data_IF_527956076748
#
_entry.id   IF_527956076748
#
_cell.length_a   1.000
_cell.length_b   1.000
_cell.length_c   1.000
_cell.angle_alpha   90.00
_cell.angle_beta   90.00
_cell.angle_gamma   90.00
#
_symmetry.space_group_name_H-M   'P 1'
#
loop_
_entity.id
_entity.type
_entity.pdbx_description
1 polymer ?
#
# COMPACT_ATOMS: atom_id res chain seq x y z
N UNK A 1 -31.25 -15.41 24.07
CA UNK A 1 -31.69 -16.76 23.22
C UNK A 1 -30.42 -16.94 22.59
N UNK A 2 -29.40 -17.46 23.44
CA UNK A 2 -27.81 -18.02 21.87
C UNK A 2 -29.04 -19.36 21.76
N UNK A 3 -29.11 -19.54 20.35
CA UNK A 3 -29.29 -20.54 19.35
C UNK A 3 -28.04 -21.75 19.78
N UNK A 4 -27.91 -22.63 20.32
CA UNK A 4 -26.46 -23.50 19.83
C UNK A 4 -26.97 -24.20 19.08
N UNK A 5 -26.35 -23.93 17.87
CA UNK A 5 -26.22 -24.13 16.35
C UNK A 5 -24.86 -25.10 16.77
N UNK A 6 -24.55 -25.35 15.08
CA UNK A 6 -23.29 -26.15 14.77
C UNK A 6 -22.49 -25.31 14.94
N UNK A 7 -21.36 -25.46 15.48
CA UNK A 7 -20.08 -24.75 15.49
C UNK A 7 -19.67 -24.13 14.11
N UNK A 8 -19.80 -23.16 13.89
CA UNK A 8 -18.96 -22.41 12.83
C UNK A 8 -17.94 -22.92 12.31
N UNK A 9 -17.33 -22.42 11.15
CA UNK A 9 -15.76 -22.74 11.11
C UNK A 9 -15.03 -21.99 11.71
N UNK A 10 -16.00 -20.89 12.44
CA UNK A 10 -14.45 -19.88 12.82
C UNK A 10 -14.63 -20.10 14.50
N UNK A 11 -15.50 -20.68 14.67
CA UNK A 11 -15.35 -21.38 16.43
C UNK A 11 -13.68 -22.36 16.14
N UNK A 12 -13.72 -23.22 14.84
CA UNK A 12 -12.81 -24.31 14.94
C UNK A 12 -11.57 -23.44 14.60
N UNK A 13 -11.49 -22.31 14.03
CA UNK A 13 -10.12 -21.66 13.42
C UNK A 13 -9.82 -20.64 14.87
N UNK A 14 -10.46 -20.18 15.88
CA UNK A 14 -10.60 -19.46 17.20
C UNK A 14 -10.08 -20.15 18.17
N UNK A 15 -10.29 -21.82 18.48
CA UNK A 15 -10.16 -21.95 19.84
C UNK A 15 -8.86 -22.44 20.49
N UNK A 16 -7.75 -22.25 19.62
CA UNK A 16 -6.56 -22.04 20.21
C UNK A 16 -6.63 -20.27 21.31
N UNK A 17 -7.23 -19.64 20.86
CA UNK A 17 -7.59 -18.14 21.68
C UNK A 17 -8.79 -17.86 21.72
N UNK A 18 -9.43 -18.42 22.85
CA UNK A 18 -11.04 -18.62 22.84
C UNK A 18 -11.59 -17.17 23.76
N UNK A 19 -10.43 -16.79 24.51
CA UNK A 19 -11.03 -15.54 25.18
C UNK A 19 -10.61 -14.17 24.36
N UNK A 20 -9.92 -14.46 23.06
CA UNK A 20 -9.23 -12.97 22.48
C UNK A 20 -10.08 -12.72 20.57
N UNK A 21 -11.36 -14.37 20.54
CA UNK A 21 -12.21 -13.56 19.93
C UNK A 21 -13.85 -13.81 19.65
N UNK A 22 -14.20 -12.45 19.71
CA UNK A 22 -15.68 -11.69 19.98
C UNK A 22 -16.43 -11.45 18.91
N UNK A 23 -17.36 -12.59 18.72
CA UNK A 23 -18.32 -11.80 17.75
C UNK A 23 -19.32 -10.80 17.87
N UNK A 24 -19.44 -9.47 17.65
CA UNK A 24 -20.47 -8.47 18.31
C UNK A 24 -21.52 -8.33 17.06
N UNK A 25 -21.46 -8.84 16.26
CA UNK A 25 -22.68 -8.63 15.42
C UNK A 25 -22.76 -9.45 14.35
N UNK A 26 -24.07 -9.90 13.21
CA UNK A 26 -24.27 -11.01 12.44
C UNK A 26 -23.78 -12.31 12.57
N UNK A 27 -24.35 -12.93 11.43
CA UNK A 27 -23.24 -13.66 10.88
C UNK A 27 -23.68 -13.85 9.51
N UNK A 28 -22.48 -14.48 8.97
CA UNK A 28 -21.99 -13.95 7.33
C UNK A 28 -23.31 -15.28 6.47
N UNK A 29 -23.19 -16.28 6.73
CA UNK A 29 -24.26 -17.09 6.08
C UNK A 29 -25.72 -16.94 6.21
N UNK A 30 -25.99 -16.38 7.76
CA UNK A 30 -27.54 -16.27 8.07
C UNK A 30 -28.26 -14.78 7.44
N UNK A 31 -27.20 -13.82 8.03
CA UNK A 31 -27.33 -12.34 8.05
C UNK A 31 -26.48 -11.54 6.43
N UNK A 32 -25.60 -12.53 5.91
CA UNK A 32 -24.67 -11.73 4.94
C UNK A 32 -23.69 -10.67 5.24
N UNK A 33 -23.81 -10.54 6.67
CA UNK A 33 -22.61 -9.79 6.94
C UNK A 33 -22.75 -10.01 8.53
N UNK A 34 -21.34 -10.20 9.18
CA UNK A 34 -20.57 -10.68 10.79
C UNK A 34 -19.32 -9.03 10.88
N UNK A 35 -19.41 -9.04 12.32
CA UNK A 35 -18.58 -7.68 12.92
C UNK A 35 -17.98 -8.40 13.76
N UNK A 36 -16.24 -8.55 14.20
CA UNK A 36 -15.93 -9.55 14.75
C UNK A 36 -15.06 -8.69 15.50
N UNK A 37 -14.90 -8.92 16.97
CA UNK A 37 -13.37 -8.00 17.44
C UNK A 37 -12.78 -9.13 17.68
N UNK A 38 -11.17 -9.11 17.93
CA UNK A 38 -10.04 -9.97 18.48
C UNK A 38 -9.01 -9.20 18.79
N UNK A 39 -8.59 -10.12 20.12
CA UNK A 39 -7.62 -8.95 21.45
C UNK A 39 -6.88 -10.12 21.94
N UNK A 40 -5.80 -10.59 21.44
CA UNK A 40 -5.22 -12.11 21.80
C UNK A 40 -3.92 -11.21 21.29
N UNK A 41 -3.02 -12.50 22.57
CA UNK A 41 -1.37 -12.83 22.73
C UNK A 41 -1.27 -13.89 22.18
N UNK A 42 0.04 -14.36 21.24
CA UNK A 42 0.09 -15.71 20.92
C UNK A 42 2.02 -16.31 20.82
N UNK A 43 2.35 -16.97 21.74
CA UNK A 43 3.51 -17.49 21.78
C UNK A 43 4.34 -18.34 20.12
N UNK A 44 2.80 -18.68 19.86
CA UNK A 44 3.56 -19.12 17.94
C UNK A 44 2.87 -18.43 17.43
N UNK A 45 2.91 -18.89 15.80
CA UNK A 45 2.56 -17.53 14.78
C UNK A 45 1.33 -18.58 15.00
N UNK A 46 0.40 -17.49 14.55
CA UNK A 46 -0.87 -18.12 14.48
C UNK A 46 -1.91 -17.86 12.95
N UNK A 47 -2.29 -18.73 12.41
CA UNK A 47 -3.20 -19.01 11.05
C UNK A 47 -4.55 -19.10 11.40
N UNK A 48 -5.43 -17.90 11.13
CA UNK A 48 -6.45 -17.74 11.10
C UNK A 48 -7.17 -17.61 9.63
N UNK A 49 -6.66 -18.16 8.82
CA UNK A 49 -7.07 -18.39 7.20
C UNK A 49 -7.95 -19.33 7.40
N UNK A 50 -8.47 -20.41 7.79
CA UNK A 50 -9.68 -21.36 8.52
C UNK A 50 -10.69 -20.61 8.35
N UNK A 51 -10.78 -18.95 9.29
CA UNK A 51 -12.30 -18.35 9.42
C UNK A 51 -12.75 -17.75 8.36
N UNK A 52 -12.34 -17.77 7.19
CA UNK A 52 -12.82 -17.06 6.03
C UNK A 52 -13.82 -17.89 5.03
N UNK A 53 -15.07 -17.17 5.03
CA UNK A 53 -16.00 -17.86 4.08
C UNK A 53 -15.37 -17.61 2.80
N UNK A 54 -15.62 -18.91 1.69
CA UNK A 54 -15.97 -18.56 0.48
C UNK A 54 -16.97 -17.75 -0.05
N UNK A 55 -16.59 -16.54 -1.18
CA UNK A 55 -17.35 -15.81 -1.70
C UNK A 55 -17.94 -14.81 -0.59
N UNK A 56 -16.90 -14.17 0.06
CA UNK A 56 -17.41 -13.27 0.95
C UNK A 56 -15.79 -11.80 0.51
N UNK A 57 -16.45 -11.00 1.32
CA UNK A 57 -15.60 -9.66 0.96
C UNK A 57 -15.09 -9.47 2.48
N UNK A 58 -14.22 -9.46 2.58
CA UNK A 58 -13.65 -9.08 4.53
C UNK A 58 -12.83 -7.90 4.44
N UNK A 59 -13.15 -7.11 5.51
CA UNK A 59 -12.54 -6.08 5.60
C UNK A 59 -12.13 -5.79 7.10
N UNK A 60 -10.55 -5.97 7.37
CA UNK A 60 -9.88 -5.83 8.11
C UNK A 60 -9.32 -4.36 8.75
N UNK A 61 -9.38 -3.91 9.85
CA UNK A 61 -8.64 -3.02 10.81
C UNK A 61 -7.96 -3.41 11.96
N UNK A 62 -6.64 -3.10 11.01
CA UNK A 62 -5.44 -4.09 12.29
C UNK A 62 -4.95 -2.49 13.18
N UNK A 63 -5.19 -2.64 14.52
CA UNK A 63 -4.94 -1.87 15.36
C UNK A 63 -3.47 -1.65 16.11
N UNK A 64 -3.19 -3.51 16.15
CA UNK A 64 -2.27 -3.96 16.84
C UNK A 64 -1.41 -5.15 16.69
N UNK A 65 -0.37 -5.40 16.46
CA UNK A 65 0.55 -6.89 16.35
C UNK A 65 0.15 -6.85 14.77
N UNK A 66 1.66 -7.26 14.38
CA UNK A 66 1.91 -7.67 13.18
C UNK A 66 0.94 -9.07 12.07
N UNK A 67 0.12 -8.94 11.40
CA UNK A 67 -0.79 -10.27 10.37
C UNK A 67 -0.34 -9.70 8.84
N UNK A 68 -0.27 -11.13 8.25
CA UNK A 68 -0.28 -10.86 6.52
C UNK A 68 -1.23 -11.74 6.01
N UNK A 69 -1.84 -11.40 5.07
CA UNK A 69 -3.01 -11.93 4.66
C UNK A 69 -1.97 -12.14 2.89
N UNK A 70 -2.42 -13.48 2.43
CA UNK A 70 -2.25 -13.49 0.89
C UNK A 70 -2.39 -15.09 0.16
N UNK A 71 -2.26 -15.31 -0.95
CA UNK A 71 -2.42 -16.36 -1.57
C UNK A 71 -0.79 -17.30 -2.43
N UNK A 72 -0.36 -17.89 -1.37
CA UNK A 72 0.98 -18.19 -1.67
C UNK A 72 2.43 -16.55 -1.57
N UNK A 73 3.30 -16.68 -2.10
CA UNK A 73 4.10 -15.55 -2.33
C UNK A 73 3.61 -14.43 -3.33
N UNK A 74 2.88 -14.73 -3.86
CA UNK A 74 2.43 -13.66 -5.31
C UNK A 74 1.90 -12.48 -4.91
N UNK A 75 0.21 -12.85 -3.59
CA UNK A 75 -0.12 -11.75 -3.15
C UNK A 75 -0.23 -11.45 -1.62
N UNK A 76 1.18 -11.43 -1.09
CA UNK A 76 0.96 -11.63 0.66
C UNK A 76 1.38 -10.46 0.19
N UNK A 77 0.18 -9.46 1.75
CA UNK A 77 -0.09 -7.87 1.89
C UNK A 77 0.58 -8.23 3.61
N UNK A 78 1.15 -7.28 4.10
CA UNK A 78 1.84 -7.04 5.36
C UNK A 78 0.98 -6.17 6.12
N UNK A 79 -0.10 -6.58 6.69
CA UNK A 79 -1.17 -5.52 8.06
C UNK A 79 -0.37 -4.94 8.90
N UNK A 80 0.21 -3.94 8.74
CA UNK A 80 1.27 -3.51 10.29
C UNK A 80 -0.13 -2.25 11.33
N UNK A 81 0.16 -2.50 12.58
CA UNK A 81 -0.54 -1.66 13.45
C UNK A 81 -0.94 -0.14 12.55
N UNK A 82 -2.41 0.05 12.99
CA UNK A 82 -2.80 1.08 12.27
C UNK A 82 -2.86 1.11 10.78
N UNK A 83 -3.21 0.15 10.19
CA UNK A 83 -3.62 0.31 8.24
C UNK A 83 -5.35 -0.74 8.67
N UNK A 84 -5.40 -0.61 7.69
CA UNK A 84 -7.08 -1.75 6.89
C UNK A 84 -6.70 -1.69 5.79
N UNK A 85 -7.01 -2.65 5.48
CA UNK A 85 -7.81 -3.38 3.95
C UNK A 85 -9.06 -4.08 3.60
N UNK A 86 -8.65 -4.63 2.66
CA UNK A 86 -9.72 -5.62 2.22
C UNK A 86 -9.17 -6.97 1.61
N UNK A 87 -10.24 -8.33 1.85
CA UNK A 87 -9.60 -9.47 0.98
C UNK A 87 -10.99 -9.94 0.24
N UNK A 88 -10.79 -10.85 -0.94
CA UNK A 88 -12.23 -11.26 -1.15
C UNK A 88 -11.58 -12.51 -1.65
N UNK A 89 -12.70 -13.62 -0.51
CA UNK A 89 -12.08 -15.06 -1.20
C UNK A 89 -13.19 -15.71 -1.97
N UNK A 90 -12.29 -16.36 -3.11
CA UNK A 90 -12.71 -17.17 -4.16
C UNK A 90 -12.73 -18.81 -3.30
N UNK A 91 -12.59 -19.39 -4.16
CA UNK A 91 -12.65 -20.82 -4.48
C UNK A 91 -11.66 -21.41 -3.50
N UNK A 92 -10.42 -20.77 -3.83
CA UNK A 92 -9.16 -20.80 -3.26
C UNK A 92 -8.64 -20.12 -1.40
N UNK A 93 -7.92 -20.87 -1.02
CA UNK A 93 -8.40 -20.71 0.72
C UNK A 93 -6.85 -19.08 0.20
N UNK A 94 -7.17 -18.24 1.45
CA UNK A 94 -5.71 -17.26 2.20
C UNK A 94 -5.67 -18.14 2.76
N UNK A 95 -4.01 -17.51 2.71
CA UNK A 95 -3.11 -17.96 3.84
C UNK A 95 -3.31 -16.58 5.20
N UNK A 96 -3.10 -16.21 6.34
CA UNK A 96 -3.62 -15.38 6.88
C UNK A 96 -2.77 -16.06 8.22
N UNK A 97 -1.94 -14.93 8.68
CA UNK A 97 -0.70 -15.53 9.96
C UNK A 97 -0.73 -14.37 10.40
N UNK A 98 -0.48 -14.64 11.87
CA UNK A 98 -0.11 -13.10 13.11
C UNK A 98 1.21 -13.39 13.54
N UNK A 99 1.69 -12.85 13.29
CA UNK A 99 3.03 -12.92 14.52
C UNK A 99 3.23 -13.26 15.38
N UNK A 100 3.82 -14.67 16.49
CA UNK A 100 4.33 -14.66 17.55
C UNK A 100 4.93 -13.44 18.39
N UNK A 101 4.60 -13.78 20.13
CA UNK A 101 5.13 -13.15 20.52
C UNK A 101 4.43 -11.22 20.57
N UNK A 102 3.44 -11.15 19.79
CA UNK A 102 2.90 -10.04 19.69
C UNK A 102 1.72 -9.68 20.34
N UNK A 103 1.03 -8.65 20.93
CA UNK A 103 -0.75 -8.34 21.02
C UNK A 103 -1.08 -8.17 19.93
N UNK A 104 -2.11 -8.64 19.23
CA UNK A 104 -2.91 -8.46 17.96
C UNK A 104 -4.05 -8.11 18.94
N UNK A 105 -4.12 -6.85 17.93
CA UNK A 105 -5.79 -5.99 18.27
C UNK A 105 -6.38 -5.98 16.94
N UNK A 106 -7.79 -6.36 16.49
CA UNK A 106 -8.14 -5.64 15.21
C UNK A 106 -9.80 -6.22 15.45
N UNK A 107 -10.76 -5.58 14.30
CA UNK A 107 -11.64 -5.64 13.71
C UNK A 107 -11.60 -6.31 12.30
N UNK A 108 -12.48 -7.24 11.98
CA UNK A 108 -13.00 -7.75 11.09
C UNK A 108 -14.74 -7.57 10.57
N UNK A 109 -14.69 -6.74 9.18
CA UNK A 109 -16.52 -6.98 9.15
C UNK A 109 -15.92 -7.78 7.72
N UNK A 110 -16.95 -8.82 7.79
CA UNK A 110 -16.91 -9.75 6.48
C UNK A 110 -18.39 -9.77 6.13
N UNK A 111 -19.05 -9.32 4.74
CA UNK A 111 -19.62 -9.34 3.85
C UNK A 111 -19.98 -10.41 3.23
N UNK A 112 -21.15 -10.95 2.79
CA UNK A 112 -21.22 -12.17 1.50
C UNK A 112 -21.74 -11.49 0.80
N UNK A 113 -20.69 -11.54 -0.64
CA UNK A 113 -21.13 -11.44 -2.04
C UNK A 113 -22.15 -10.95 -2.26
N UNK A 114 -23.20 -11.59 -2.12
CA UNK A 114 -24.62 -11.32 -2.07
C UNK A 114 -25.04 -10.21 -2.10
N UNK A 115 -25.09 -10.45 -0.56
CA UNK A 115 -25.08 -8.85 0.24
C UNK A 115 -24.94 -7.73 -0.17
N UNK A 116 -23.47 -7.70 -0.42
CA UNK A 116 -23.05 -6.58 -1.50
C UNK A 116 -23.52 -6.53 -2.54
N UNK A 117 -23.89 -7.08 -3.15
CA UNK A 117 -24.78 -6.57 -4.67
C UNK A 117 -25.99 -6.29 -4.78
N UNK A 118 -26.60 -6.55 -3.61
CA UNK A 118 -27.82 -5.72 -3.14
C UNK A 118 -27.66 -4.98 -2.79
N UNK A 119 -27.06 -4.61 -1.70
CA UNK A 119 -26.94 -3.42 -0.93
C UNK A 119 -26.63 -1.74 -2.13
N UNK A 120 -25.67 -2.62 -3.09
CA UNK A 120 -25.00 -1.72 -3.65
C UNK A 120 -25.09 -1.80 -5.24
N UNK A 121 -26.56 -2.06 -5.73
CA UNK A 121 -26.85 -2.72 -6.73
C UNK A 121 -26.64 -0.81 -7.95
N UNK A 122 -26.95 0.08 -6.73
CA UNK A 122 -27.61 1.74 -7.47
C UNK A 122 -26.21 2.50 -7.90
N UNK A 123 -25.46 1.68 -6.75
CA UNK A 123 -23.91 2.85 -6.98
C UNK A 123 -22.57 2.17 -7.20
N UNK A 124 -22.93 0.99 -8.02
CA UNK A 124 -21.36 0.31 -8.90
C UNK A 124 -20.85 0.98 -9.53
N UNK A 125 -20.88 1.91 -10.18
CA UNK A 125 -20.62 2.92 -10.95
C UNK A 125 -19.46 3.74 -10.19
N UNK A 126 -19.69 4.06 -8.53
CA UNK A 126 -18.93 4.99 -8.15
C UNK A 126 -18.22 3.89 -6.76
N UNK A 127 -18.32 2.65 -7.17
CA UNK A 127 -17.20 1.90 -5.83
C UNK A 127 -16.13 2.25 -7.07
N UNK A 128 -14.86 1.68 -5.58
CA UNK A 128 -13.56 1.69 -6.05
C UNK A 128 -13.39 0.40 -7.38
N UNK A 129 -12.31 0.73 -8.34
CA UNK A 129 -12.54 -0.28 -9.90
C UNK A 129 -11.75 -1.58 -8.78
N UNK A 130 -11.19 -1.92 -7.99
CA UNK A 130 -10.71 -3.35 -7.24
C UNK A 130 -11.89 -3.54 -6.99
N UNK A 131 -12.96 -3.17 -5.69
CA UNK A 131 -13.85 -3.50 -4.86
C UNK A 131 -15.07 -3.96 -5.83
N UNK A 132 -15.61 -2.93 -6.97
CA UNK A 132 -16.30 -3.01 -8.22
C UNK A 132 -16.25 -4.42 -8.94
N UNK A 133 -14.83 -4.97 -8.89
CA UNK A 133 -14.45 -6.15 -9.83
C UNK A 133 -14.36 -7.06 -8.72
N UNK A 134 -14.33 -6.97 -7.25
CA UNK A 134 -14.27 -8.43 -6.25
C UNK A 134 -16.37 -8.68 -6.15
N UNK A 135 -16.62 -7.84 -6.32
CA UNK A 135 -18.19 -7.69 -5.64
C UNK A 135 -19.28 -8.01 -7.36
N UNK A 136 -18.68 -7.48 -8.36
CA UNK A 136 -19.74 -7.37 -9.21
C UNK A 136 -19.17 -8.47 -10.49
N UNK A 137 -17.74 -8.93 -10.68
CA UNK A 137 -17.40 -9.57 -11.38
C UNK A 137 -17.29 -11.06 -11.98
N UNK A 138 -18.45 -11.75 -12.44
CA UNK A 138 -18.69 -12.58 -12.62
C UNK A 138 -17.44 -14.34 -12.85
N UNK A 139 -16.32 -13.61 -12.69
CA UNK A 139 -15.24 -14.75 -12.46
C UNK A 139 -15.15 -14.22 -11.04
N UNK A 140 -14.87 -15.28 -10.21
CA UNK A 140 -14.32 -15.36 -9.14
C UNK A 140 -13.01 -15.72 -8.02
N UNK A 141 -12.87 -14.36 -8.31
CA UNK A 141 -11.02 -14.10 -8.32
C UNK A 141 -10.63 -13.47 -6.50
N UNK A 142 -9.90 -14.46 -5.99
CA UNK A 142 -9.27 -13.92 -4.85
C UNK A 142 -8.14 -12.48 -4.74
N UNK A 143 -8.99 -11.65 -4.53
CA UNK A 143 -8.34 -10.16 -4.10
C UNK A 143 -7.67 -9.94 -2.62
N UNK A 144 -6.04 -9.04 -3.07
CA UNK A 144 -5.54 -8.84 -1.36
C UNK A 144 -5.49 -7.49 -1.83
N UNK A 145 -6.16 -6.52 -1.30
CA UNK A 145 -5.89 -5.18 -1.33
C UNK A 145 -4.53 -4.73 -0.68
N UNK A 146 -4.19 -3.71 -1.30
CA UNK A 146 -3.19 -2.92 -0.37
C UNK A 146 -3.44 -2.76 1.04
N UNK A 147 -2.77 -2.54 2.28
CA UNK A 147 -3.12 -2.08 3.13
C UNK A 147 -2.95 -0.63 3.11
N UNK A 148 -4.01 0.44 3.42
CA UNK A 148 -3.92 1.62 3.49
C UNK A 148 -4.04 1.94 5.38
N UNK A 149 -3.46 3.68 5.68
CA UNK A 149 -3.60 4.21 6.92
C UNK A 149 -5.20 4.57 7.54
N UNK A 150 -5.53 3.55 8.36
CA UNK A 150 -6.90 3.74 9.42
C UNK A 150 -7.54 5.25 9.83
N UNK A 151 -8.04 6.13 8.29
CA UNK A 151 -8.93 7.10 8.79
C UNK A 151 -8.88 7.63 10.11
N UNK A 152 -8.96 8.65 10.37
CA UNK A 152 -10.19 9.32 11.51
C UNK A 152 -11.03 8.97 11.86
N UNK A 153 -11.82 9.01 10.61
CA UNK A 153 -13.16 8.28 10.69
C UNK A 153 -13.53 6.94 11.03
N UNK A 154 -12.73 6.25 10.32
CA UNK A 154 -12.70 4.61 10.76
C UNK A 154 -12.66 4.00 12.16
N UNK A 155 -11.11 5.46 12.35
CA UNK A 155 -10.93 4.79 14.22
C UNK A 155 -11.75 5.01 14.90
N UNK A 156 -12.48 6.17 14.46
CA UNK A 156 -13.74 6.59 15.55
C UNK A 156 -14.64 5.36 16.00
N UNK A 157 -15.24 5.28 14.49
CA UNK A 157 -16.45 4.02 14.42
C UNK A 157 -16.06 3.23 14.97
N UNK A 158 -14.54 2.22 14.82
CA UNK A 158 -14.02 1.29 15.55
C UNK A 158 -14.07 1.18 17.15
N UNK A 159 -13.36 2.38 17.58
CA UNK A 159 -13.67 2.54 19.36
C UNK A 159 -14.74 2.64 19.90
N UNK A 160 -15.60 2.81 19.01
CA UNK A 160 -17.23 2.77 19.53
C UNK A 160 -17.88 1.25 20.13
N UNK A 161 -17.46 0.39 19.02
CA UNK A 161 -17.84 -0.83 19.14
C UNK A 161 -17.43 -1.81 20.13
N UNK A 162 -17.03 -1.48 20.84
CA UNK A 162 -16.56 -2.31 22.29
C UNK A 162 -17.66 -1.52 23.03
N UNK A 163 -17.95 -0.41 23.33
CA UNK A 163 -19.34 -0.29 24.20
C UNK A 163 -20.14 0.54 23.45
N UNK A 164 -21.02 -0.12 23.00
CA UNK A 164 -22.25 0.54 22.54
C UNK A 164 -23.29 1.48 23.26
N UNK A 165 -23.53 2.72 22.37
CA UNK A 165 -23.70 4.04 23.74
C UNK A 165 -25.49 3.61 23.76
N UNK A 166 -26.13 2.52 23.24
CA UNK A 166 -27.40 2.17 23.48
C UNK A 166 -27.78 0.71 24.29
N UNK A 167 -28.75 0.86 24.81
CA UNK A 167 -29.76 -0.86 25.43
C UNK A 167 -29.70 -1.40 24.28
N UNK A 168 -29.62 -2.56 25.45
CA UNK A 168 -29.01 -3.90 25.06
C UNK A 168 -29.49 -4.41 23.73
N UNK A 169 -31.28 -4.21 23.81
CA UNK A 169 -32.51 -4.29 22.80
C UNK A 169 -32.18 -3.73 21.78
N UNK A 170 -31.38 -2.35 21.51
CA UNK A 170 -30.98 -1.47 20.26
C UNK A 170 -30.10 -2.04 19.96
N UNK A 171 -28.64 -3.03 20.72
CA UNK A 171 -27.37 -3.43 19.70
C UNK A 171 -27.30 -3.51 18.35
N UNK A 172 -28.21 -4.64 18.07
CA UNK A 172 -28.18 -5.22 16.46
C UNK A 172 -28.54 -4.09 16.07
N UNK A 173 -29.43 -3.19 16.02
CA UNK A 173 -29.34 -2.15 15.04
C UNK A 173 -28.66 -1.09 14.70
N UNK A 174 -27.89 -1.21 15.87
CA UNK A 174 -26.66 0.00 16.23
C UNK A 174 -25.49 -0.26 15.52
N UNK A 175 -25.15 -2.23 15.79
CA UNK A 175 -24.39 -2.74 14.92
C UNK A 175 -24.17 -2.40 13.67
N UNK A 176 -25.21 -3.00 13.44
CA UNK A 176 -25.98 -2.87 11.46
C UNK A 176 -25.32 -1.55 10.97
N UNK A 177 -25.86 -0.34 11.66
CA UNK A 177 -25.59 0.65 11.27
C UNK A 177 -24.10 1.10 11.55
N UNK A 178 -23.31 0.92 12.06
CA UNK A 178 -21.38 1.10 12.26
C UNK A 178 -20.91 -0.21 10.91
N UNK A 179 -21.36 -1.26 11.10
CA UNK A 179 -21.15 -2.16 9.60
C UNK A 179 -21.43 -1.32 8.40
N UNK A 180 -22.42 -0.54 8.05
CA UNK A 180 -22.74 0.13 6.79
C UNK A 180 -21.88 1.29 6.77
N UNK A 181 -21.52 2.45 7.73
CA UNK A 181 -20.77 3.40 7.86
C UNK A 181 -19.21 2.35 7.60
N UNK A 182 -18.96 1.59 7.96
CA UNK A 182 -17.06 1.11 7.71
C UNK A 182 -17.64 0.73 6.15
N UNK A 183 -18.78 0.31 5.72
CA UNK A 183 -18.85 -0.30 4.35
C UNK A 183 -18.83 0.71 3.69
N UNK A 184 -19.37 2.25 3.91
CA UNK A 184 -19.59 3.22 3.11
C UNK A 184 -17.39 3.63 3.27
N UNK A 185 -17.17 3.72 3.94
CA UNK A 185 -15.26 4.32 3.93
C UNK A 185 -14.33 3.19 3.09
N UNK A 186 -15.04 1.78 2.91
CA UNK A 186 -13.69 1.21 2.38
C UNK A 186 -14.70 0.97 0.82
N UNK A 187 -15.33 1.39 0.37
CA UNK A 187 -16.25 1.09 -1.05
C UNK A 187 -16.01 1.48 -1.65
N UNK A 188 -16.13 2.83 -1.63
CA UNK A 188 -15.83 4.16 -2.26
C UNK A 188 -14.84 4.81 -2.37
N UNK A 189 -14.30 4.73 -3.63
CA UNK A 189 -12.98 5.99 -3.65
C UNK A 189 -13.23 7.55 -3.54
N UNK A 190 -12.87 7.99 -2.04
CA UNK A 190 -13.44 9.12 -1.91
C UNK A 190 -13.34 10.07 -3.02
N UNK A 191 -14.70 10.95 -2.97
CA UNK A 191 -14.69 11.70 -4.01
C UNK A 191 -14.12 12.91 -3.11
N UNK A 192 -13.08 13.03 -2.89
CA UNK A 192 -12.40 14.26 -2.18
C UNK A 192 -13.14 15.22 -1.51
N UNK A 193 -12.82 15.30 -0.04
CA UNK A 193 -11.72 16.72 -0.01
C UNK A 193 -10.45 15.76 0.51
N UNK A 194 -9.99 15.07 -0.69
CA UNK A 194 -8.54 15.50 -0.29
C UNK A 194 -8.16 17.05 0.09
N UNK A 195 -7.69 17.23 1.28
CA UNK A 195 -7.62 18.49 1.90
C UNK A 195 -6.82 19.17 0.59
N UNK A 196 -7.13 20.05 0.15
CA UNK A 196 -6.62 20.83 -1.28
C UNK A 196 -5.06 20.98 -0.78
N UNK A 197 -4.35 21.56 0.28
CA UNK A 197 -2.73 21.31 0.42
C UNK A 197 -2.62 19.55 -0.07
N UNK A 198 -2.94 18.38 0.67
CA UNK A 198 -2.78 17.20 0.27
C UNK A 198 -2.70 16.54 -1.11
N UNK A 199 -3.65 17.47 -1.83
CA UNK A 199 -3.76 17.06 -3.24
C UNK A 199 -2.95 17.71 -4.51
N UNK A 200 -2.45 19.10 -3.77
CA UNK A 200 -1.53 19.75 -4.32
C UNK A 200 -0.24 18.95 -3.41
N UNK A 201 0.49 18.35 -2.91
CA UNK A 201 1.15 17.70 -2.24
C UNK A 201 1.67 16.21 -3.12
N UNK A 202 0.49 15.82 -3.12
CA UNK A 202 0.29 14.59 -4.13
C UNK A 202 0.32 14.77 -5.73
N UNK A 203 -0.13 15.61 -5.89
CA UNK A 203 -0.01 16.12 -6.96
C UNK A 203 2.08 16.57 -7.76
N UNK A 204 2.30 17.53 -6.74
CA UNK A 204 3.82 18.06 -6.76
C UNK A 204 4.80 16.67 -6.46
N UNK A 205 4.72 15.88 -6.28
CA UNK A 205 5.30 14.50 -6.19
C UNK A 205 5.11 13.87 -7.44
N UNK A 206 3.80 13.38 -7.68
CA UNK A 206 3.57 12.67 -9.43
C UNK A 206 4.51 13.52 -10.53
N UNK A 207 4.22 14.86 -10.21
CA UNK A 207 5.12 15.83 -11.15
C UNK A 207 6.55 15.95 -11.19
N UNK A 208 7.16 15.49 -9.50
CA UNK A 208 9.01 15.44 -9.93
C UNK A 208 9.56 13.97 -9.91
N UNK A 209 8.58 13.19 -9.81
CA UNK A 209 8.77 11.46 -10.24
C UNK A 209 8.66 11.46 -11.94
N UNK A 210 7.62 12.02 -12.40
CA UNK A 210 7.79 12.62 -14.07
C UNK A 210 8.94 12.75 -14.34
N UNK A 211 9.63 13.94 -13.69
CA UNK A 211 10.63 14.90 -14.04
C UNK A 211 11.75 13.94 -14.13
N UNK A 212 12.26 12.76 -12.85
CA UNK A 212 12.55 12.06 -12.75
C UNK A 212 13.41 11.19 -13.64
N UNK A 213 12.01 10.56 -14.48
CA UNK A 213 11.95 9.79 -15.39
C UNK A 213 12.41 10.14 -16.74
N UNK A 214 12.37 11.38 -16.69
CA UNK A 214 12.31 12.17 -18.69
C UNK A 214 13.62 11.98 -18.26
N UNK A 215 14.08 12.72 -17.50
CA UNK A 215 16.05 12.75 -17.00
C UNK A 215 16.80 11.86 -16.90
N UNK A 216 16.33 11.03 -16.36
CA UNK A 216 16.56 9.19 -16.96
C UNK A 216 16.55 9.04 -18.23
N UNK A 217 15.72 8.91 -18.97
CA UNK A 217 15.74 8.49 -20.17
C UNK A 217 16.56 9.67 -21.01
N UNK A 218 16.35 10.91 -21.38
CA UNK A 218 17.34 11.80 -22.03
C UNK A 218 18.10 12.11 -21.26
N UNK A 219 19.27 11.77 -20.36
CA UNK A 219 20.74 11.48 -19.99
C UNK A 219 21.43 12.45 -20.44
N UNK A 220 21.53 11.89 -21.97
CA UNK A 220 22.92 13.18 -22.79
C UNK A 220 22.04 14.48 -23.25
N UNK A 221 20.83 14.26 -23.96
CA UNK A 221 20.56 15.66 -24.17
C UNK A 221 19.17 15.53 -23.16
N UNK A 222 19.14 16.26 -22.37
CA UNK A 222 18.03 16.67 -21.13
C UNK A 222 17.02 17.69 -21.73
N UNK A 223 15.79 17.32 -21.76
CA UNK A 223 14.96 18.47 -21.89
C UNK A 223 14.91 19.76 -20.97
N UNK A 224 14.41 21.04 -21.66
CA UNK A 224 14.64 22.02 -20.91
C UNK A 224 13.69 22.38 -19.85
N UNK A 225 14.00 23.23 -18.98
CA UNK A 225 13.27 23.48 -17.85
C UNK A 225 11.79 23.66 -18.02
N UNK A 226 11.61 24.37 -19.16
CA UNK A 226 10.02 25.12 -19.96
C UNK A 226 9.84 23.41 -20.50
N UNK A 227 10.37 22.66 -21.11
CA UNK A 227 9.75 21.53 -21.96
C UNK A 227 9.37 20.28 -20.74
N UNK A 228 10.26 20.36 -20.01
CA UNK A 228 10.22 19.84 -18.24
C UNK A 228 8.36 20.41 -17.73
N UNK A 229 8.53 21.70 -17.59
CA UNK A 229 7.35 22.12 -17.03
C UNK A 229 6.07 22.10 -17.99
N UNK A 230 6.02 21.58 -19.02
CA UNK A 230 4.99 21.84 -20.05
C UNK A 230 4.52 20.04 -19.84
N UNK A 231 5.56 19.42 -19.95
CA UNK A 231 5.07 17.52 -19.88
C UNK A 231 4.35 17.39 -18.37
N UNK A 232 4.76 18.09 -17.57
CA UNK A 232 4.41 17.81 -16.22
C UNK A 232 3.22 19.05 -16.10
N UNK A 233 2.71 20.03 -16.59
CA UNK A 233 1.47 21.08 -16.60
C UNK A 233 1.77 21.96 -15.49
N UNK A 234 3.50 22.43 -15.07
CA UNK A 234 3.45 23.47 -14.45
C UNK A 234 4.66 24.37 -14.46
N UNK A 235 4.20 25.55 -14.28
CA UNK A 235 5.39 26.28 -14.58
C UNK A 235 6.63 25.88 -14.49
N UNK A 236 7.93 26.63 -14.75
CA UNK A 236 9.32 26.23 -14.63
C UNK A 236 9.71 26.15 -13.68
N UNK A 237 9.31 27.70 -12.72
CA UNK A 237 9.89 28.22 -11.64
C UNK A 237 9.18 26.93 -10.68
N UNK A 238 7.56 27.69 -10.40
CA UNK A 238 7.01 26.01 -9.15
C UNK A 238 7.80 24.29 -9.60
N UNK A 239 7.96 24.64 -10.98
CA UNK A 239 8.95 23.00 -11.28
C UNK A 239 9.88 22.56 -10.30
N UNK A 240 10.81 24.17 -10.51
CA UNK A 240 12.15 23.87 -10.01
C UNK A 240 12.04 24.16 -8.02
N UNK A 241 11.56 24.80 -7.85
CA UNK A 241 10.99 24.70 -6.47
C UNK A 241 10.37 23.66 -6.17
N UNK A 242 9.46 23.13 -6.24
CA UNK A 242 8.63 21.73 -6.13
C UNK A 242 9.58 20.46 -5.57
N UNK A 243 10.42 20.40 -7.09
CA UNK A 243 11.65 19.47 -6.96
C UNK A 243 12.76 19.66 -6.08
N UNK A 244 13.15 21.02 -6.12
CA UNK A 244 14.47 20.82 -5.31
C UNK A 244 13.82 20.99 -3.22
N UNK A 245 12.56 21.08 -3.05
CA UNK A 245 11.81 20.85 -2.01
C UNK A 245 11.78 19.06 -1.34
N UNK A 246 11.31 18.20 -2.48
CA UNK A 246 10.88 16.81 -2.44
C UNK A 246 12.19 16.24 -2.95
N UNK A 247 13.15 16.52 -3.53
CA UNK A 247 14.51 15.39 -3.65
C UNK A 247 16.02 16.13 -2.87
N UNK A 248 15.55 17.69 -2.49
CA UNK A 248 16.88 17.90 -1.31
C UNK A 248 18.17 18.73 -2.59
N UNK A 249 17.68 18.59 -3.96
CA UNK A 249 18.79 18.62 -5.20
C UNK A 249 18.44 19.67 -5.58
N UNK A 250 18.77 20.39 -6.93
CA UNK A 250 18.21 21.05 -7.84
C UNK A 250 18.04 20.33 -9.57
N UNK A 251 17.85 20.57 -10.15
CA UNK A 251 17.47 20.03 -11.53
C UNK A 251 18.51 19.82 -12.14
N UNK A 252 19.84 20.54 -11.95
CA UNK A 252 20.59 20.12 -12.67
C UNK A 252 21.88 19.41 -11.85
N UNK A 253 21.43 19.48 -10.74
CA UNK A 253 22.79 18.66 -9.35
C UNK A 253 21.84 17.12 -9.90
N UNK A 254 20.85 17.28 -9.64
CA UNK A 254 20.18 15.63 -9.83
C UNK A 254 20.46 14.93 -11.04
N UNK A 255 20.36 15.68 -12.46
CA UNK A 255 21.45 15.06 -13.52
C UNK A 255 22.63 15.04 -13.45
N UNK A 256 23.32 15.55 -12.55
CA UNK A 256 24.76 15.61 -12.81
C UNK A 256 24.62 14.20 -12.05
N UNK A 257 24.09 14.16 -10.85
CA UNK A 257 24.22 12.30 -10.04
C UNK A 257 23.90 11.45 -10.90
N UNK A 258 23.07 11.48 -11.99
CA UNK A 258 22.45 10.41 -12.28
C UNK A 258 23.34 10.20 -13.42
N UNK A 259 23.90 11.23 -14.06
CA UNK A 259 25.13 11.25 -15.40
C UNK A 259 26.53 10.49 -14.85
N UNK A 260 26.81 10.96 -13.41
CA UNK A 260 27.86 10.27 -12.50
C UNK A 260 27.62 8.94 -12.05
N UNK A 261 26.58 8.62 -11.68
CA UNK A 261 26.38 6.81 -11.39
C UNK A 261 25.85 6.41 -12.83
N UNK A 262 25.52 7.09 -13.59
CA UNK A 262 25.43 5.99 -15.32
C UNK A 262 27.41 5.78 -15.74
N UNK A 263 27.83 6.82 -15.65
CA UNK A 263 28.89 6.96 -16.20
C UNK A 263 29.55 6.35 -15.43
N UNK A 264 29.64 5.76 -13.99
CA UNK A 264 30.24 4.93 -13.73
C UNK A 264 29.99 3.38 -13.46
N UNK A 265 28.71 3.34 -13.88
CA UNK A 265 28.41 1.85 -14.47
C UNK A 265 28.88 1.24 -16.04
N UNK A 266 29.04 2.48 -16.55
CA UNK A 266 29.50 2.01 -18.30
C UNK A 266 30.94 1.66 -18.05
N UNK A 267 31.90 2.42 -17.21
CA UNK A 267 33.28 2.34 -16.78
C UNK A 267 33.58 0.93 -16.03
N UNK A 268 32.24 0.60 -15.08
CA UNK A 268 32.44 -0.88 -14.48
C UNK A 268 32.52 -2.15 -15.71
N UNK A 269 31.80 -1.64 -16.29
CA UNK A 269 31.69 -2.77 -17.44
C UNK A 269 33.00 -3.50 -18.18
N UNK A 270 33.82 -2.27 -18.17
CA UNK A 270 35.41 -2.61 -18.86
C UNK A 270 35.10 -2.49 -20.53
N UNK A 271 34.00 -1.77 -21.25
CA UNK A 271 33.47 -1.86 -22.02
C UNK A 271 33.43 -0.27 -22.93
N UNK A 272 33.70 0.71 -21.73
CA UNK A 272 34.18 1.88 -22.41
C UNK A 272 35.13 2.25 -21.73
N UNK A 273 35.86 3.13 -22.75
CA UNK A 273 36.87 3.93 -22.05
C UNK A 273 36.13 5.86 -21.37
N UNK A 274 37.23 6.38 -20.41
CA UNK A 274 36.93 7.46 -19.93
C UNK A 274 36.27 8.89 -20.83
N UNK A 275 36.23 8.38 -22.52
CA UNK A 275 36.23 9.72 -23.21
C UNK A 275 34.56 9.36 -23.66
N UNK A 276 34.64 7.84 -23.95
CA UNK A 276 33.58 7.39 -24.69
C UNK A 276 32.11 7.55 -23.19
N UNK A 277 32.79 7.10 -22.23
CA UNK A 277 31.59 6.65 -20.78
C UNK A 277 31.28 8.62 -20.68
N UNK A 278 32.08 9.53 -21.07
CA UNK A 278 31.56 11.03 -21.16
C UNK A 278 30.60 11.23 -22.26
N UNK A 279 30.88 11.07 -23.29
CA UNK A 279 30.01 11.54 -24.57
C UNK A 279 28.40 11.10 -24.24
N UNK A 280 28.57 9.11 -23.51
CA UNK A 280 27.55 8.69 -23.53
C UNK A 280 26.65 9.38 -22.84
N UNK A 281 26.98 9.99 -21.38
CA UNK A 281 26.35 10.61 -20.84
C UNK A 281 25.96 12.11 -20.87
N UNK A 282 26.24 12.64 -22.27
CA UNK A 282 26.13 14.34 -22.44
C UNK A 282 27.34 15.01 -22.43
N UNK A 283 28.44 15.07 -21.96
CA UNK A 283 29.82 15.74 -21.62
C UNK A 283 30.67 16.14 -23.18
N UNK A 284 30.51 16.92 -23.35
CA UNK A 284 31.54 17.27 -24.48
C UNK A 284 33.09 17.97 -23.95
N UNK A 285 33.25 18.34 -23.00
CA UNK A 285 34.36 18.24 -22.38
C UNK A 285 35.04 17.62 -21.41
N UNK A 286 35.66 16.64 -21.82
CA UNK A 286 36.17 15.81 -20.49
C UNK A 286 36.87 16.17 -19.40
N UNK A 287 37.69 17.50 -19.44
CA UNK A 287 37.90 18.26 -17.98
C UNK A 287 36.61 18.24 -17.32
N UNK A 288 35.45 18.94 -17.67
CA UNK A 288 34.48 19.17 -16.51
C UNK A 288 33.93 17.51 -16.47
N UNK A 289 33.60 16.94 -17.04
CA UNK A 289 33.22 15.46 -16.84
C UNK A 289 33.95 15.22 -15.75
N UNK A 290 35.54 14.84 -15.73
CA UNK A 290 36.45 14.22 -15.00
C UNK A 290 36.23 14.87 -13.55
N UNK A 291 36.51 16.43 -13.69
CA UNK A 291 35.68 17.22 -12.63
C UNK A 291 34.43 16.67 -12.15
N UNK A 292 33.81 16.93 -12.49
CA UNK A 292 31.88 16.37 -12.08
C UNK A 292 31.86 14.57 -11.12
N UNK A 293 33.13 14.49 -12.02
CA UNK A 293 32.96 12.92 -11.72
C UNK A 293 33.55 12.44 -10.45
N UNK A 294 35.11 13.06 -10.37
CA UNK A 294 35.77 13.23 -8.89
C UNK A 294 34.98 13.98 -7.80
N UNK A 295 34.39 14.44 -8.28
CA UNK A 295 33.32 15.38 -6.78
C UNK A 295 32.26 14.67 -6.56
N UNK A 296 31.59 13.57 -7.44
CA UNK A 296 30.46 13.04 -7.42
C UNK A 296 30.92 11.66 -6.67
N UNK A 297 31.19 10.77 -7.08
CA UNK A 297 31.90 9.40 -7.22
C UNK A 297 33.15 9.45 -5.97
N UNK A 298 34.13 10.33 -5.75
CA UNK A 298 35.11 10.35 -4.86
C UNK A 298 36.26 9.99 -5.00
N UNK A 299 36.42 9.47 -6.77
CA UNK A 299 37.60 9.28 -7.27
C UNK A 299 37.80 9.16 -8.63
N UNK A 300 39.00 9.64 -9.29
CA UNK A 300 39.14 10.13 -10.74
C UNK A 300 38.93 8.71 -11.53
N UNK A 301 37.89 9.46 -12.83
CA UNK A 301 37.38 8.21 -13.78
C UNK A 301 38.53 6.98 -14.25
N UNK A 302 39.72 7.53 -14.25
CA UNK A 302 40.61 6.85 -14.83
C UNK A 302 40.67 5.47 -13.69
N UNK A 303 40.69 5.93 -12.72
CA UNK A 303 41.19 4.61 -11.43
C UNK A 303 39.74 4.06 -11.01
N UNK A 304 38.82 4.46 -11.47
CA UNK A 304 37.54 4.10 -10.84
C UNK A 304 37.47 2.66 -10.46
N UNK A 305 37.46 1.71 -11.70
CA UNK A 305 37.82 0.18 -12.01
C UNK A 305 38.82 -0.47 -11.06
N UNK A 306 39.73 0.24 -10.71
CA UNK A 306 41.02 -0.47 -9.71
C UNK A 306 40.34 0.16 -8.32
N UNK A 307 39.81 0.90 -8.16
CA UNK A 307 39.86 1.58 -6.78
C UNK A 307 38.68 0.81 -6.15
N UNK A 308 37.89 0.24 -6.58
CA UNK A 308 36.73 -1.09 -6.15
C UNK A 308 37.44 -2.05 -6.02
N UNK A 309 38.06 -2.74 -6.38
CA UNK A 309 38.95 -3.96 -6.42
C UNK A 309 39.81 -3.75 -4.79
N UNK A 310 40.12 -2.62 -4.70
CA UNK A 310 40.81 -2.35 -3.30
C UNK A 310 40.13 -2.69 -1.90
N UNK A 311 38.83 -2.38 -1.77
CA UNK A 311 37.51 -1.93 -0.95
C UNK A 311 37.01 -3.48 -0.97
N UNK A 312 37.39 -4.73 -1.77
CA UNK A 312 36.66 -6.05 -1.25
C UNK A 312 37.65 -6.99 -0.74
N UNK A 313 38.68 -6.93 -0.10
CA UNK A 313 39.69 -7.41 0.56
C UNK A 313 39.64 -7.63 2.38
N UNK A 314 39.21 -8.33 2.75
CA UNK A 314 38.46 -8.31 4.69
C UNK A 314 39.98 -7.77 5.05
#
# INVERSE_FOLDING_TARGET
MIVKGAASAEQGAWQDVPDGWRPLYGDVERLGVGVEWHDFRTDLAFDWGRSFHPRSVEFCLNLGGHGAVGQGNRLRRDYLPGTSGYYSVADAPLNATRQAHQHHQFVTLEFSRTHLQKQLEHCEGDLDPQMRHAVFSGKEQTTVSSPQPITKEQRQVVGSLLQPPVPKAAQALWYQSKALELMAHFLFTPKDPELFCMRQKRVARERVERVKELLARHLAEPPSLEVLGQEVGCSPFHLSRNFSREVGLTIPQYLRKLRMTRAAELLRTGRYNVTEAATEVGYSSLSHFSKAFCETIGCCPVLYPAARNVILDP
#
